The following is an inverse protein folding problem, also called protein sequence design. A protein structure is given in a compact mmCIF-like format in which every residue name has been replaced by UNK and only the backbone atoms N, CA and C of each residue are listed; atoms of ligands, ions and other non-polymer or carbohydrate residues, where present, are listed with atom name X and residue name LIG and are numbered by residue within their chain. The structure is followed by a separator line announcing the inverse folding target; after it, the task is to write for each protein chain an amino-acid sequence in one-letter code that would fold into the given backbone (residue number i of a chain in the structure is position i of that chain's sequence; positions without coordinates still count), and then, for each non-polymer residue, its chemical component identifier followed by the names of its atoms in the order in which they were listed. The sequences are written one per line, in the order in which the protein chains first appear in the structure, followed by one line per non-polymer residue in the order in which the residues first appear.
data_IF_734957190933
#
_entry.id   IF_734957190933
#
_cell.length_a   1.000
_cell.length_b   1.000
_cell.length_c   1.000
_cell.angle_alpha   90.00
_cell.angle_beta   90.00
_cell.angle_gamma   90.00
#
_symmetry.space_group_name_H-M   'P 1'
#
loop_
_entity.id
_entity.type
_entity.pdbx_description
1 polymer ?
#
# COMPACT_ATOMS: atom_id res chain seq x y z
N UNK A 1 12.61 -15.90 -6.57
CA UNK A 1 11.36 -14.87 -7.15
C UNK A 1 10.32 -14.96 -6.30
N UNK A 2 10.03 -13.17 -5.73
CA UNK A 2 8.56 -13.06 -4.76
C UNK A 2 7.31 -12.68 -5.17
N UNK A 3 6.54 -13.30 -5.16
CA UNK A 3 4.97 -13.06 -5.21
C UNK A 3 5.12 -11.57 -5.19
N UNK A 4 3.75 -10.62 -5.91
CA UNK A 4 2.95 -9.67 -5.87
C UNK A 4 2.53 -9.65 -4.47
N UNK A 5 2.58 -8.74 -4.10
CA UNK A 5 1.41 -8.00 -3.05
C UNK A 5 0.06 -8.28 -3.16
N UNK A 6 -0.82 -7.72 -2.30
CA UNK A 6 -2.52 -7.62 -2.39
C UNK A 6 -2.28 -6.83 -1.75
N UNK A 7 -3.29 -5.61 -2.37
CA UNK A 7 -3.91 -4.33 -1.38
C UNK A 7 -5.34 -4.99 -1.22
N UNK A 8 -5.70 -5.12 -0.44
CA UNK A 8 -7.32 -5.53 0.42
C UNK A 8 -7.80 -3.71 0.80
N UNK A 9 -8.97 -3.20 0.00
CA UNK A 9 -9.47 -2.07 0.51
C UNK A 9 -10.98 -2.60 1.12
N UNK A 10 -11.42 -1.77 1.99
CA UNK A 10 -12.60 -1.47 2.92
C UNK A 10 -13.83 -1.79 2.22
N UNK A 11 -14.79 -2.62 1.77
CA UNK A 11 -15.83 -2.84 0.62
C UNK A 11 -16.71 -1.88 1.62
N UNK A 12 -16.92 -1.16 2.20
CA UNK A 12 -17.63 -0.11 3.51
C UNK A 12 -17.70 1.18 2.74
N UNK A 13 -16.81 1.48 2.47
CA UNK A 13 -16.39 3.05 1.80
C UNK A 13 -16.71 3.18 0.65
N UNK A 14 -17.71 3.99 0.21
CA UNK A 14 -18.64 4.11 -1.05
C UNK A 14 -18.04 5.35 -2.05
N UNK A 15 -17.38 6.14 -1.04
CA UNK A 15 -16.79 7.60 -1.64
C UNK A 15 -15.32 7.52 -1.69
N UNK A 16 -14.94 8.22 -2.62
CA UNK A 16 -13.27 8.31 -2.97
C UNK A 16 -12.81 9.31 -1.82
N UNK A 17 -13.39 10.16 -1.59
CA UNK A 17 -12.72 10.68 -0.64
C UNK A 17 -12.97 10.75 1.22
N UNK A 18 -14.11 9.55 1.23
CA UNK A 18 -14.04 8.94 3.26
C UNK A 18 -12.52 7.90 3.31
N UNK A 19 -12.17 7.74 2.43
CA UNK A 19 -10.95 6.74 2.52
C UNK A 19 -10.18 7.59 3.75
N UNK A 20 -9.41 6.27 4.55
CA UNK A 20 -8.72 7.02 5.66
C UNK A 20 -7.59 6.05 5.16
N UNK A 21 -6.24 6.17 5.94
CA UNK A 21 -5.48 4.98 6.03
C UNK A 21 -5.40 3.50 6.74
N UNK A 22 -6.56 3.77 7.48
CA UNK A 22 -6.52 2.05 8.21
C UNK A 22 -7.78 1.31 7.09
N UNK A 23 -8.54 2.07 6.32
CA UNK A 23 -9.05 0.94 5.19
C UNK A 23 -8.37 0.65 3.96
N UNK A 24 -7.12 0.56 4.11
CA UNK A 24 -5.90 -0.15 3.26
C UNK A 24 -4.97 -1.25 3.84
N UNK A 25 -5.48 -2.55 3.75
CA UNK A 25 -4.75 -3.64 4.00
C UNK A 25 -3.74 -4.06 2.98
N UNK A 26 -2.58 -4.20 3.37
CA UNK A 26 -1.33 -4.72 2.14
C UNK A 26 -0.83 -5.95 2.84
N UNK A 27 -1.20 -7.23 2.02
CA UNK A 27 -0.94 -8.20 2.71
C UNK A 27 -0.03 -9.31 1.45
N UNK A 28 1.02 -10.01 2.00
CA UNK A 28 2.19 -10.47 1.30
C UNK A 28 3.01 -9.79 1.05
N UNK A 29 3.31 -8.67 1.63
CA UNK A 29 4.46 -7.82 1.13
C UNK A 29 5.50 -8.55 1.76
N UNK A 30 6.82 -8.75 0.38
CA UNK A 30 8.06 -9.16 0.65
C UNK A 30 9.08 -8.04 0.24
N UNK A 31 9.64 -6.64 0.53
CA UNK A 31 10.18 -6.22 0.20
C UNK A 31 11.60 -6.11 -0.08
N UNK A 32 12.59 -5.86 -0.83
CA UNK A 32 13.88 -5.92 -0.70
C UNK A 32 14.18 -4.59 0.26
N UNK A 33 15.53 -5.34 0.87
CA UNK A 33 15.62 -3.35 2.00
C UNK A 33 15.30 -2.38 1.33
N UNK A 34 15.24 -1.49 2.06
CA UNK A 34 15.28 0.00 1.35
C UNK A 34 16.04 0.54 0.92
N UNK A 35 15.87 1.15 0.15
CA UNK A 35 17.13 2.34 -0.58
C UNK A 35 17.10 3.56 -0.44
N UNK A 36 17.88 4.20 -0.02
CA UNK A 36 17.17 5.46 0.01
C UNK A 36 17.76 6.24 -0.89
N UNK A 37 17.02 6.95 -1.65
CA UNK A 37 16.99 7.98 -2.98
C UNK A 37 16.88 9.24 -2.39
N UNK A 38 18.14 10.11 -2.81
CA UNK A 38 17.93 11.90 -2.82
C UNK A 38 16.73 12.58 -3.73
N UNK A 39 16.20 13.56 -2.95
CA UNK A 39 15.14 14.28 -3.99
C UNK A 39 16.17 15.45 -4.36
N UNK A 40 15.90 15.35 -5.61
CA UNK A 40 16.32 16.47 -6.68
C UNK A 40 14.94 18.03 -6.43
N UNK A 41 15.29 18.80 -5.53
CA UNK A 41 14.59 20.40 -6.03
C UNK A 41 14.85 20.89 -6.93
#
# INVERSE_FOLDING_TARGET
IRPLPKMILNPEVTSIFDFTFNDFTLVDYNPHPAIKGAVAV
#
